data_IF_983679842317
#
_entry.id   IF_983679842317
#
_cell.length_a   1.000
_cell.length_b   1.000
_cell.length_c   1.000
_cell.angle_alpha   90.00
_cell.angle_beta   90.00
_cell.angle_gamma   90.00
#
_symmetry.space_group_name_H-M   'P 1'
#
loop_
_entity.id
_entity.type
_entity.pdbx_description
1 polymer ?
#
# COMPACT_ATOMS: atom_id res chain seq x y z
N UNK A 1 -9.65 2.34 10.79
CA UNK A 1 -8.31 2.06 9.83
C UNK A 1 -8.24 0.49 10.13
N UNK A 2 -7.96 -0.58 9.51
CA UNK A 2 -7.66 -2.20 9.47
C UNK A 2 -6.06 -2.13 9.41
N UNK A 3 -5.52 -2.95 10.93
CA UNK A 3 -4.33 -2.95 10.79
C UNK A 3 -4.36 -4.38 9.73
N UNK A 4 -3.73 -4.07 8.83
CA UNK A 4 -2.96 -5.45 8.45
C UNK A 4 -1.35 -6.30 8.83
N UNK A 5 -0.93 -5.64 9.51
CA UNK A 5 0.54 -5.92 10.03
C UNK A 5 1.09 -5.23 10.81
N UNK A 6 1.92 -5.56 11.68
CA UNK A 6 2.69 -4.87 12.73
C UNK A 6 4.22 -5.76 13.18
N UNK A 7 4.92 -5.34 13.09
CA UNK A 7 6.54 -5.62 13.91
C UNK A 7 7.39 -4.70 14.43
N UNK A 8 8.37 -4.72 15.56
CA UNK A 8 9.57 -4.34 14.99
C UNK A 8 10.28 -4.63 14.39
N UNK A 9 11.22 -3.64 14.27
CA UNK A 9 12.36 -3.18 13.52
C UNK A 9 13.21 -2.37 13.17
N UNK A 10 13.85 -1.76 12.43
CA UNK A 10 14.95 -0.55 11.66
C UNK A 10 14.81 -0.02 10.69
N UNK A 11 14.34 1.09 10.83
CA UNK A 11 14.47 1.65 9.40
C UNK A 11 14.99 3.24 9.41
N UNK A 12 15.38 3.56 7.62
CA UNK A 12 15.86 4.95 7.74
C UNK A 12 15.00 5.42 6.30
N UNK A 13 15.14 6.65 6.61
CA UNK A 13 15.14 7.26 4.56
C UNK A 13 16.80 7.20 3.99
N UNK A 14 16.81 6.34 2.86
CA UNK A 14 18.04 6.02 2.06
C UNK A 14 18.39 4.80 1.82
N UNK A 15 19.64 4.65 1.76
CA UNK A 15 20.42 3.01 1.98
C UNK A 15 20.78 2.80 3.16
N UNK A 16 20.88 1.69 3.07
CA UNK A 16 21.82 0.81 5.04
C UNK A 16 23.39 0.92 4.79
N UNK A 17 23.83 1.49 5.74
CA UNK A 17 25.04 1.90 5.52
C UNK A 17 25.74 0.56 6.64
N UNK A 18 27.16 0.83 6.93
CA UNK A 18 27.74 -0.49 7.25
C UNK A 18 27.62 -0.26 8.96
N UNK A 19 27.53 0.33 9.61
CA UNK A 19 26.69 0.29 11.10
C UNK A 19 25.68 0.86 11.08
N UNK A 20 24.92 0.04 10.13
CA UNK A 20 23.24 0.17 10.01
C UNK A 20 22.47 0.44 11.64
N UNK A 21 22.80 -0.25 12.60
CA UNK A 21 22.44 -0.37 13.90
C UNK A 21 22.23 0.79 14.87
N UNK A 22 22.86 1.58 14.60
CA UNK A 22 23.43 2.66 14.81
C UNK A 22 22.79 4.16 14.19
N UNK A 23 22.73 3.42 13.10
CA UNK A 23 22.20 4.56 11.80
C UNK A 23 20.90 4.69 11.47
N UNK A 24 19.98 3.56 11.67
CA UNK A 24 18.86 3.82 11.14
C UNK A 24 17.80 3.75 13.11
N UNK A 25 17.17 3.88 12.63
CA UNK A 25 15.85 4.23 13.90
C UNK A 25 15.19 2.37 14.16
N UNK A 26 15.55 2.76 14.94
CA UNK A 26 14.44 1.29 16.17
C UNK A 26 13.13 1.88 16.44
N UNK A 27 12.14 0.80 15.81
CA UNK A 27 10.65 1.51 15.88
C UNK A 27 9.72 -0.17 15.38
N UNK A 28 8.32 0.49 15.49
CA UNK A 28 7.12 -0.47 14.89
C UNK A 28 7.19 -0.03 13.82
N UNK A 29 7.09 -1.35 12.52
CA UNK A 29 6.84 -0.74 11.52
C UNK A 29 4.95 -1.51 11.45
N UNK A 30 4.59 -0.57 10.74
CA UNK A 30 2.93 -1.01 10.75
C UNK A 30 2.46 -0.72 9.49
N UNK A 31 1.54 -1.29 9.04
CA UNK A 31 1.05 -1.72 7.33
C UNK A 31 -0.28 -1.46 7.63
N UNK A 32 -1.09 -0.50 7.07
CA UNK A 32 -2.38 -0.72 7.28
C UNK A 32 -3.54 -0.89 5.75
N UNK A 33 -4.38 -0.60 5.46
CA UNK A 33 -5.04 -0.63 4.21
C UNK A 33 -4.78 0.33 3.37
N UNK A 34 -4.22 1.58 4.42
CA UNK A 34 -3.99 3.14 3.28
C UNK A 34 -2.21 3.44 3.33
N UNK A 35 -1.95 2.75 4.14
CA UNK A 35 -0.62 3.66 4.26
C UNK A 35 0.55 2.85 5.02
N UNK A 36 1.55 2.61 4.88
CA UNK A 36 3.21 2.39 5.79
C UNK A 36 3.58 3.17 6.79
N UNK A 37 3.36 3.23 7.79
CA UNK A 37 3.89 3.74 9.15
C UNK A 37 5.16 3.49 9.57
N UNK A 38 6.19 3.97 9.65
CA UNK A 38 7.24 3.25 10.52
C UNK A 38 7.71 4.42 11.69
N UNK A 39 7.38 3.94 12.74
CA UNK A 39 6.91 4.64 13.83
C UNK A 39 8.16 4.62 15.19
N UNK A 40 9.03 5.45 15.41
CA UNK A 40 10.59 5.69 15.86
C UNK A 40 9.78 5.28 17.70
N UNK A 41 10.49 4.11 17.86
CA UNK A 41 10.20 3.75 19.51
C UNK A 41 11.29 5.00 20.23
N UNK A 42 10.65 5.67 21.07
CA UNK A 42 11.43 6.33 22.32
C UNK A 42 12.01 5.75 23.06
N UNK A 43 13.70 6.42 23.57
CA UNK A 43 14.60 5.99 24.54
C UNK A 43 14.61 7.01 25.61
N UNK A 44 13.21 7.91 25.55
CA UNK A 44 13.39 8.83 26.98
C UNK A 44 12.96 7.74 27.98
N UNK A 45 13.85 7.58 28.99
CA UNK A 45 13.63 6.94 30.58
C UNK A 45 13.46 8.29 30.68
N UNK A 46 12.51 8.38 30.71
CA UNK A 46 11.77 9.64 32.12
C UNK A 46 11.73 8.83 33.42
N UNK A 47 12.58 9.32 34.64
CA UNK A 47 12.97 9.07 35.84
C UNK A 47 11.95 9.68 36.16
N UNK A 48 10.47 9.75 35.87
CA UNK A 48 9.27 10.58 36.76
C UNK A 48 8.12 9.39 36.92
N UNK A 49 7.97 8.94 37.75
CA UNK A 49 6.82 8.05 38.45
C UNK A 49 5.90 8.66 37.63
N UNK A 50 4.86 7.40 37.15
CA UNK A 50 3.66 7.91 36.86
C UNK A 50 2.87 7.59 35.43
N UNK A 51 3.52 7.20 34.72
CA UNK A 51 3.05 7.08 33.17
C UNK A 51 3.54 5.89 32.35
N UNK A 52 3.01 4.80 32.11
CA UNK A 52 2.64 4.16 31.02
C UNK A 52 2.70 4.64 29.84
N UNK A 53 3.39 4.86 29.39
CA UNK A 53 3.03 5.30 28.10
C UNK A 53 3.99 5.13 26.82
N UNK A 54 3.72 3.85 25.99
CA UNK A 54 4.27 3.49 25.39
C UNK A 54 4.91 4.73 24.35
N UNK A 55 5.90 5.25 24.57
CA UNK A 55 6.46 6.19 24.18
C UNK A 55 6.82 5.85 22.50
N UNK A 56 6.31 6.08 21.53
CA UNK A 56 6.11 5.92 20.01
C UNK A 56 6.44 7.79 19.70
N UNK A 57 7.73 7.88 18.79
CA UNK A 57 7.24 9.22 18.40
C UNK A 57 6.85 9.42 16.80
N UNK A 58 6.58 10.72 16.18
CA UNK A 58 6.51 10.57 14.74
C UNK A 58 8.00 9.89 13.79
N UNK A 59 7.01 8.98 13.19
CA UNK A 59 8.06 9.07 12.22
C UNK A 59 7.54 8.83 10.72
N UNK A 60 7.81 8.09 9.74
CA UNK A 60 7.47 8.33 8.74
C UNK A 60 5.80 7.72 8.19
N UNK A 61 5.30 8.40 7.11
CA UNK A 61 3.49 7.63 7.25
C UNK A 61 3.78 7.69 5.45
N UNK A 62 3.54 6.46 4.89
CA UNK A 62 3.86 6.55 3.70
C UNK A 62 2.48 5.73 2.71
N UNK A 63 1.78 6.79 2.07
CA UNK A 63 0.54 6.01 1.46
C UNK A 63 0.64 5.32 0.81
N UNK A 64 -0.06 4.13 0.84
CA UNK A 64 0.30 3.14 -0.31
C UNK A 64 0.35 3.53 -1.84
N UNK A 65 -0.47 4.30 -2.10
CA UNK A 65 -0.72 5.09 -3.40
C UNK A 65 0.51 6.03 -4.09
N UNK A 66 1.27 6.19 -2.91
CA UNK A 66 2.87 6.48 -3.23
C UNK A 66 3.84 5.70 -3.72
N UNK A 67 3.58 4.37 -2.97
CA UNK A 67 5.02 3.77 -3.34
C UNK A 67 4.66 3.42 -4.66
N UNK A 68 5.98 3.09 -5.30
CA UNK A 68 6.22 3.47 -6.77
C UNK A 68 6.71 1.70 -6.57
N UNK A 69 7.57 1.04 -6.08
CA UNK A 69 7.65 -0.33 -5.77
C UNK A 69 8.22 -0.41 -4.10
N UNK A 70 7.70 -2.12 -3.55
CA UNK A 70 8.69 -2.65 -2.71
C UNK A 70 9.07 -3.91 -2.80
N UNK A 71 10.55 -3.95 -2.61
CA UNK A 71 11.44 -5.22 -3.29
C UNK A 71 12.10 -5.61 -1.79
N UNK A 72 12.60 -7.07 -1.73
CA UNK A 72 13.82 -7.45 -0.47
C UNK A 72 15.14 -7.59 -1.85
N UNK A 73 15.72 -6.91 -0.90
CA UNK A 73 17.39 -6.79 -1.25
C UNK A 73 18.39 -7.13 0.07
N UNK A 74 19.44 -7.84 -0.53
CA UNK A 74 20.63 -7.41 0.53
C UNK A 74 21.78 -6.64 0.21
N UNK A 75 21.78 -5.41 1.39
CA UNK A 75 22.52 -4.51 1.14
C UNK A 75 23.79 -4.75 2.60
N UNK A 76 24.94 -4.65 2.24
CA UNK A 76 25.89 -4.77 2.89
C UNK A 76 25.80 -6.00 3.99
N UNK A 77 25.15 -6.76 3.16
CA UNK A 77 24.85 -8.55 3.69
C UNK A 77 23.90 -8.29 4.76
N UNK A 78 22.69 -7.23 5.05
CA UNK A 78 21.39 -7.19 5.99
C UNK A 78 20.78 -7.37 4.38
N UNK A 79 19.61 -8.32 4.87
CA UNK A 79 18.57 -8.60 4.60
C UNK A 79 17.21 -7.37 4.70
N UNK A 80 17.09 -6.27 3.62
CA UNK A 80 16.20 -5.13 4.05
C UNK A 80 14.77 -5.21 2.91
N UNK A 81 13.99 -4.92 3.27
CA UNK A 81 13.30 -4.16 2.35
C UNK A 81 13.34 -2.45 2.14
N UNK A 82 13.24 -2.26 0.52
CA UNK A 82 13.95 -1.32 -0.18
C UNK A 82 11.84 -0.84 -0.50
N UNK A 83 11.68 0.30 0.29
CA UNK A 83 10.80 1.09 -0.35
C UNK A 83 11.24 2.12 -1.48
N UNK A 84 10.91 2.13 -2.54
CA UNK A 84 10.74 3.33 -3.62
C UNK A 84 9.57 4.11 -3.73
N UNK A 85 9.27 5.44 -3.53
CA UNK A 85 7.76 6.31 -3.53
C UNK A 85 7.68 6.81 -5.20
N UNK A 86 7.21 7.31 -5.30
CA UNK A 86 6.57 8.09 -6.30
C UNK A 86 7.50 9.73 -6.57
N UNK A 87 7.56 10.39 -5.58
CA UNK A 87 8.09 11.32 -5.64
C UNK A 87 9.72 11.34 -5.53
N UNK A 88 10.40 10.33 -5.28
CA UNK A 88 11.95 9.86 -5.69
C UNK A 88 12.46 9.51 -3.71
N UNK A 89 11.59 9.70 -2.93
CA UNK A 89 12.00 8.88 -1.71
C UNK A 89 12.12 7.09 -1.91
N UNK A 90 13.21 6.98 -0.56
CA UNK A 90 13.49 5.84 -0.65
C UNK A 90 13.84 5.45 0.77
N UNK A 91 13.06 4.05 1.48
CA UNK A 91 13.21 3.70 2.56
C UNK A 91 13.95 2.31 2.90
N UNK A 92 14.36 2.20 3.41
CA UNK A 92 15.37 1.22 3.73
C UNK A 92 14.57 0.25 5.35
N UNK A 93 13.93 -0.62 5.57
CA UNK A 93 13.31 -1.64 6.23
C UNK A 93 13.87 -2.67 7.00
N UNK A 94 14.30 -3.01 7.60
CA UNK A 94 15.08 -4.11 8.33
C UNK A 94 14.56 -5.17 9.51
N UNK A 95 14.11 -6.60 9.86
CA UNK A 95 13.78 -6.88 10.95
C UNK A 95 15.37 -7.71 11.35
N UNK A 96 15.84 -8.05 10.51
CA UNK A 96 17.10 -8.36 11.10
C UNK A 96 17.64 -7.79 12.62
N UNK A 97 18.55 -8.85 13.29
CA UNK A 97 18.88 -8.65 14.17
C UNK A 97 20.54 -8.90 14.61
N UNK A 98 21.36 -9.46 13.31
CA UNK A 98 22.13 -9.59 12.99
C UNK A 98 22.64 -9.63 11.70
N UNK A 99 23.68 -8.94 10.73
CA UNK A 99 24.27 -8.57 9.52
C UNK A 99 23.66 -9.55 8.37
N UNK A 100 23.03 -10.82 9.00
CA UNK A 100 23.33 -12.43 8.04
C UNK A 100 21.43 -12.88 9.06
N UNK A 101 20.58 -12.00 9.25
CA UNK A 101 19.56 -12.42 9.65
C UNK A 101 18.55 -11.47 9.24
N UNK A 102 17.11 -12.13 9.18
CA UNK A 102 15.82 -11.06 8.49
C UNK A 102 15.61 -11.58 7.10
N UNK A 103 16.13 -12.83 6.83
CA UNK A 103 15.95 -13.54 5.06
C UNK A 103 14.50 -13.13 5.20
N UNK A 104 14.54 -14.46 5.83
CA UNK A 104 12.53 -14.49 5.73
C UNK A 104 11.61 -13.22 6.31
N UNK A 105 12.02 -12.36 7.23
CA UNK A 105 10.93 -11.51 7.41
C UNK A 105 11.17 -10.61 6.42
N UNK A 106 12.13 -10.10 5.41
CA UNK A 106 11.90 -9.51 4.47
C UNK A 106 11.39 -9.99 3.01
N UNK A 107 11.48 -11.21 3.10
CA UNK A 107 10.49 -11.48 1.98
C UNK A 107 9.15 -11.81 2.15
N UNK A 108 8.82 -12.34 3.52
CA UNK A 108 7.32 -11.84 4.26
C UNK A 108 6.61 -10.54 4.17
N UNK A 109 7.67 -9.03 4.88
CA UNK A 109 7.54 -7.88 4.86
C UNK A 109 7.30 -7.48 3.11
N UNK A 110 7.85 -7.58 2.61
CA UNK A 110 7.83 -7.45 1.35
C UNK A 110 6.63 -7.87 0.16
N UNK A 111 5.87 -9.27 0.64
CA UNK A 111 4.82 -10.12 -0.04
C UNK A 111 3.94 -9.47 0.43
N UNK A 112 3.86 -9.18 1.68
CA UNK A 112 2.63 -8.16 2.48
C UNK A 112 2.49 -7.05 2.27
N UNK A 113 3.46 -6.57 1.94
CA UNK A 113 3.48 -4.91 1.14
C UNK A 113 2.48 -4.87 -0.29
N UNK A 114 3.31 -5.70 -1.23
CA UNK A 114 3.00 -5.74 -2.24
C UNK A 114 1.41 -6.23 -2.66
N UNK A 115 0.78 -6.97 -1.64
CA UNK A 115 -0.30 -7.94 -1.70
C UNK A 115 -1.22 -6.98 -1.07
N UNK A 116 -0.54 -6.11 -0.49
CA UNK A 116 -1.54 -4.94 0.16
C UNK A 116 -2.05 -3.30 -0.53
N UNK A 117 -0.75 -3.49 -1.53
CA UNK A 117 -0.85 -2.39 -2.45
C UNK A 117 -1.50 -2.78 -3.44
N UNK A 118 -1.83 -4.50 -3.98
CA UNK A 118 -2.67 -4.74 -4.83
C UNK A 118 -4.21 -4.40 -4.61
N UNK A 119 -4.56 -4.70 -3.11
CA UNK A 119 -5.63 -5.36 -2.85
C UNK A 119 -6.35 -3.45 -2.64
N UNK A 120 -5.41 -2.68 -2.01
CA UNK A 120 -5.94 -1.05 -2.19
C UNK A 120 -5.81 -0.82 -3.67
N UNK A 121 -5.57 -0.89 -4.93
CA UNK A 121 -5.35 -0.71 -6.01
C UNK A 121 -6.71 -1.43 -6.62
N UNK A 122 -7.19 -2.69 -6.16
CA UNK A 122 -8.76 -3.30 -6.44
C UNK A 122 -9.53 -2.98 -5.77
N UNK A 123 -9.50 -2.15 -4.83
CA UNK A 123 -10.68 -1.56 -4.00
C UNK A 123 -10.76 -0.22 -4.78
N UNK A 124 -10.08 0.83 -5.51
CA UNK A 124 -10.07 1.50 -5.59
C UNK A 124 -10.57 1.39 -7.02
N UNK A 125 -10.26 0.77 -8.05
CA UNK A 125 -11.00 0.35 -9.41
C UNK A 125 -12.60 0.25 -8.90
N UNK A 126 -12.98 -0.96 -8.20
CA UNK A 126 -14.07 -1.33 -7.89
C UNK A 126 -14.97 -0.19 -7.38
N UNK A 127 -14.14 1.16 -6.62
CA UNK A 127 -14.97 2.28 -5.83
C UNK A 127 -15.11 3.04 -7.18
N UNK A 128 -13.91 3.04 -7.93
CA UNK A 128 -14.53 4.29 -9.72
C UNK A 128 -16.14 3.66 -10.39
N UNK A 129 -15.67 1.90 -10.49
CA UNK A 129 -17.37 1.23 -10.98
C UNK A 129 -18.42 1.80 -10.69
N UNK A 130 -18.28 2.28 -9.07
CA UNK A 130 -19.83 2.46 -8.42
C UNK A 130 -20.05 3.56 -8.63
N UNK A 131 -19.29 4.32 -9.68
CA UNK A 131 -19.50 5.74 -9.71
C UNK A 131 -19.60 6.23 -11.31
N UNK A 132 -20.74 5.14 -11.98
CA UNK A 132 -21.76 5.99 -13.01
C UNK A 132 -22.36 4.25 -13.37
N UNK A 133 -23.36 4.25 -12.75
CA UNK A 133 -24.48 3.44 -13.78
C UNK A 133 -25.65 4.87 -13.74
N UNK A 134 -24.82 5.87 -14.63
CA UNK A 134 -26.04 6.64 -15.49
C UNK A 134 -25.92 5.41 -16.48
N UNK A 135 -27.41 4.71 -16.42
CA UNK A 135 -28.19 4.32 -17.16
C UNK A 135 -28.32 5.57 -18.59
N UNK A 136 -27.61 5.63 -19.40
CA UNK A 136 -27.94 6.51 -20.53
C UNK A 136 -29.20 5.87 -21.13
N UNK A 137 -30.41 6.32 -21.11
CA UNK A 137 -31.81 5.67 -21.17
C UNK A 137 -31.52 5.44 -23.04
N UNK A 138 -31.51 3.72 -22.77
CA UNK A 138 -31.79 3.50 -24.10
C UNK A 138 -32.08 4.09 -24.99
N UNK A 139 -32.29 4.75 -26.41
CA UNK A 139 -33.75 5.76 -26.79
C UNK A 139 -34.12 4.59 -27.43
N UNK A 140 -35.47 5.15 -27.03
CA UNK A 140 -36.83 3.88 -26.92
C UNK A 140 -36.99 4.01 -28.42
N UNK A 141 -35.90 4.03 -29.59
CA UNK A 141 -36.10 4.36 -31.00
C UNK A 141 -35.25 4.11 -31.51
N UNK A 142 -35.40 3.17 -32.88
CA UNK A 142 -34.34 2.65 -33.82
C UNK A 142 -33.84 4.15 -34.56
N UNK A 143 -32.43 4.77 -34.18
CA UNK A 143 -32.12 5.70 -35.06
C UNK A 143 -32.26 5.09 -36.78
N UNK A 144 -32.61 4.08 -37.34
CA UNK A 144 -32.61 4.19 -38.54
C UNK A 144 -34.00 3.75 -38.91
N UNK A 145 -34.67 3.75 -38.44
CA UNK A 145 -36.22 3.26 -38.47
C UNK A 145 -37.36 3.96 -37.60
N UNK A 146 -36.89 4.12 -36.67
CA UNK A 146 -37.68 5.15 -35.57
C UNK A 146 -38.71 4.07 -34.47
N UNK A 147 -38.56 2.79 -34.97
CA UNK A 147 -39.01 1.75 -34.04
C UNK A 147 -39.42 1.87 -32.71
N UNK A 148 -40.00 1.41 -31.94
CA UNK A 148 -39.99 1.39 -30.59
C UNK A 148 -39.01 0.05 -29.86
N UNK A 149 -37.92 0.61 -29.64
CA UNK A 149 -36.57 -0.72 -28.83
C UNK A 149 -37.38 -1.23 -27.62
N UNK A 150 -37.44 -2.29 -27.58
CA UNK A 150 -37.45 -3.09 -25.89
C UNK A 150 -35.79 -3.68 -25.91
N UNK A 151 -36.06 -3.05 -24.72
CA UNK A 151 -34.69 -3.48 -23.92
C UNK A 151 -34.07 -4.70 -23.64
N UNK A 152 -34.31 -5.71 -24.25
CA UNK A 152 -34.07 -6.76 -24.33
C UNK A 152 -33.07 -7.46 -25.57
N UNK A 153 -33.68 -6.39 -26.57
CA UNK A 153 -33.07 -7.00 -27.85
C UNK A 153 -31.79 -6.11 -28.32
N UNK A 154 -30.75 -7.08 -28.97
CA UNK A 154 -29.61 -6.27 -29.40
C UNK A 154 -29.48 -5.77 -30.58
N UNK A 155 -30.39 -6.26 -31.43
CA UNK A 155 -30.93 -5.71 -32.84
C UNK A 155 -32.41 -4.94 -32.71
N UNK A 156 -32.41 -4.32 -33.70
CA UNK A 156 -33.88 -3.83 -34.26
C UNK A 156 -34.90 -4.63 -35.28
N UNK A 157 -35.85 -5.19 -34.48
CA UNK A 157 -36.76 -6.08 -34.97
C UNK A 157 -37.46 -6.08 -36.66
N UNK A 158 -37.67 -4.49 -36.58
CA UNK A 158 -37.91 -3.71 -37.99
C UNK A 158 -36.69 -3.85 -39.12
N UNK A 159 -35.77 -3.21 -38.47
CA UNK A 159 -34.78 -3.31 -39.71
C UNK A 159 -33.27 -4.07 -39.74
N UNK A 160 -33.30 -4.67 -38.57
CA UNK A 160 -32.10 -5.78 -38.10
C UNK A 160 -30.82 -5.36 -37.97
N UNK A 161 -30.78 -3.61 -37.48
CA UNK A 161 -29.36 -3.20 -37.02
C UNK A 161 -29.04 -3.12 -35.58
N UNK A 162 -28.21 -3.58 -35.48
CA UNK A 162 -27.62 -3.89 -33.82
C UNK A 162 -27.89 -2.08 -33.18
N UNK A 163 -28.42 -2.26 -32.11
CA UNK A 163 -29.02 -1.37 -31.19
C UNK A 163 -27.80 -0.57 -30.42
#
# INVERSE_FOLDING_TARGET
MALVYSTEGYFCEGEVEKDWKFKMEHGRIILSALELSLVKKSNISLTEIGSSVDNYKEGFVIPLTQIKKAYSAIIQKIYAVVIETRDGLSFSITMANERSSGRQESINLNEIINSTILLAIKANRNAQNVGDFEVKPLPNRCFNCGEEISQIWKFCKNCGREL
#
